data_IF_444399086940
#
_entry.id   IF_444399086940
#
_cell.length_a   1.000
_cell.length_b   1.000
_cell.length_c   1.000
_cell.angle_alpha   90.00
_cell.angle_beta   90.00
_cell.angle_gamma   90.00
#
_symmetry.space_group_name_H-M   'P 1'
#
loop_
_entity.id
_entity.type
_entity.pdbx_description
1 polymer ?
#
# COMPACT_ATOMS: atom_id res chain seq x y z
N UNK A 1 2.97 -14.41 5.64
CA UNK A 1 1.78 -13.43 5.08
C UNK A 1 2.36 -13.02 3.97
N UNK A 2 1.52 -13.07 2.80
CA UNK A 2 2.40 -12.63 1.81
C UNK A 2 1.43 -11.27 1.01
N UNK A 3 1.34 -10.03 0.77
CA UNK A 3 0.55 -8.98 -0.06
C UNK A 3 0.60 -8.99 -1.12
N UNK A 4 -0.44 -8.49 -2.11
CA UNK A 4 -0.32 -8.71 -3.31
C UNK A 4 -0.03 -6.77 -3.67
N UNK A 5 0.24 -6.27 -4.88
CA UNK A 5 -0.24 -4.90 -5.04
C UNK A 5 -1.50 -4.35 -4.95
N UNK A 6 -2.84 -5.31 -5.45
CA UNK A 6 -4.16 -5.69 -5.70
C UNK A 6 -4.17 -5.30 -4.05
N UNK A 7 -3.45 -6.03 -3.05
CA UNK A 7 -4.13 -5.64 -2.16
C UNK A 7 -3.98 -4.23 -1.69
N UNK A 8 -2.52 -3.68 -1.77
CA UNK A 8 -2.34 -2.82 -1.22
C UNK A 8 -2.79 -1.37 -1.74
N UNK A 9 -3.53 -1.35 -3.01
CA UNK A 9 -4.08 -0.92 -3.77
C UNK A 9 -5.82 -0.45 -2.80
N UNK A 10 -6.54 -1.54 -2.88
CA UNK A 10 -7.22 -1.72 -1.83
C UNK A 10 -7.01 -1.09 -0.11
N UNK A 11 -6.02 -0.94 0.30
CA UNK A 11 -5.68 -0.80 1.46
C UNK A 11 -5.53 0.79 1.48
N UNK A 12 -5.00 1.39 0.32
CA UNK A 12 -4.47 2.62 0.05
C UNK A 12 -5.71 3.53 0.00
N UNK A 13 -6.77 2.90 -0.88
CA UNK A 13 -7.66 3.24 -0.75
C UNK A 13 -8.86 3.56 0.25
N UNK A 14 -8.76 2.39 0.96
CA UNK A 14 -9.61 2.48 2.17
C UNK A 14 -9.24 3.31 3.61
N UNK A 15 -7.82 3.29 3.63
CA UNK A 15 -7.19 4.23 4.53
C UNK A 15 -7.22 6.37 3.47
N UNK A 16 -8.38 6.10 2.92
CA UNK A 16 -8.52 7.62 1.84
C UNK A 16 -7.27 8.06 1.19
N UNK A 17 -6.17 7.15 0.76
CA UNK A 17 -5.44 8.24 -0.10
C UNK A 17 -5.64 8.38 -1.06
N UNK A 18 -5.08 9.24 -2.03
CA UNK A 18 -5.46 9.41 -3.69
C UNK A 18 -4.70 9.38 -4.29
N UNK A 19 -5.35 8.42 -4.97
CA UNK A 19 -4.80 7.49 -6.34
C UNK A 19 -4.64 8.31 -7.42
N UNK A 20 -3.28 8.70 -7.82
CA UNK A 20 -3.07 9.62 -8.82
C UNK A 20 -2.12 8.80 -10.37
N UNK A 21 -2.28 8.79 -11.53
CA UNK A 21 -1.71 7.91 -12.74
C UNK A 21 -0.67 9.11 -13.01
N UNK A 22 0.47 7.90 -13.37
CA UNK A 22 2.00 8.34 -13.88
C UNK A 22 2.13 7.88 -14.70
N UNK A 23 3.16 8.46 -15.66
CA UNK A 23 3.47 7.70 -16.63
C UNK A 23 4.10 6.30 -17.03
N UNK A 24 5.01 5.66 -15.76
CA UNK A 24 4.87 4.05 -15.60
C UNK A 24 4.20 3.38 -14.26
N UNK A 25 3.25 3.97 -14.10
CA UNK A 25 2.22 3.44 -12.54
C UNK A 25 1.17 4.73 -12.28
N UNK A 26 1.06 4.20 -11.15
CA UNK A 26 0.53 5.42 -10.50
C UNK A 26 1.49 5.68 -9.23
N UNK A 27 0.62 6.84 -8.48
CA UNK A 27 1.03 7.10 -6.84
C UNK A 27 -0.23 6.95 -5.83
N UNK A 28 0.12 6.57 -4.68
CA UNK A 28 -1.02 6.76 -3.34
C UNK A 28 -0.23 7.80 -3.16
N UNK A 29 -0.74 9.02 -2.62
CA UNK A 29 -0.77 10.24 -1.44
C UNK A 29 -1.74 10.52 -0.48
N UNK A 30 -1.42 11.08 0.52
CA UNK A 30 -2.26 11.38 1.32
C UNK A 30 -1.79 10.83 2.98
N UNK A 31 -2.85 11.55 3.95
CA UNK A 31 -2.52 11.29 5.47
C UNK A 31 -3.29 9.68 5.46
N UNK A 32 -2.16 8.57 5.73
CA UNK A 32 -2.70 7.36 6.50
C UNK A 32 -2.21 7.86 7.93
N UNK A 33 -3.17 7.26 8.77
CA UNK A 33 -2.57 6.55 10.32
C UNK A 33 -1.58 7.61 11.00
N UNK A 34 -1.46 8.78 11.22
CA UNK A 34 -1.15 10.34 11.04
C UNK A 34 0.76 10.20 10.53
N UNK A 35 0.63 9.69 9.29
CA UNK A 35 1.66 9.72 8.70
C UNK A 35 1.50 10.34 7.22
N UNK A 36 2.05 11.46 6.54
CA UNK A 36 2.25 11.54 5.18
C UNK A 36 2.84 10.65 4.15
N UNK A 37 1.81 9.92 3.87
CA UNK A 37 1.85 8.49 2.64
C UNK A 37 2.30 9.42 0.82
N UNK A 38 3.54 8.56 0.70
CA UNK A 38 3.89 8.71 -0.72
C UNK A 38 4.15 7.36 -1.11
N UNK A 39 3.44 6.71 -2.09
CA UNK A 39 3.92 5.57 -2.88
C UNK A 39 3.98 5.62 -3.93
N UNK A 40 4.95 4.60 -5.00
CA UNK A 40 4.74 4.69 -6.06
C UNK A 40 4.42 3.19 -6.81
N UNK A 41 4.07 2.93 -7.15
CA UNK A 41 3.28 1.83 -8.07
C UNK A 41 2.91 1.67 -9.16
N UNK A 42 5.01 0.96 -10.41
CA UNK A 42 4.46 0.49 -11.14
C UNK A 42 3.80 -0.38 -12.03
N UNK A 43 2.78 -0.26 -13.74
CA UNK A 43 2.05 -0.88 -13.80
C UNK A 43 2.58 -2.34 -13.96
N UNK A 44 4.53 -2.75 -14.16
CA UNK A 44 4.49 -3.78 -14.52
C UNK A 44 4.77 -4.84 -13.12
N UNK A 45 4.26 -4.71 -12.21
CA UNK A 45 3.63 -4.86 -10.73
C UNK A 45 2.27 -5.29 -10.66
N UNK A 46 1.62 -5.17 -11.49
CA UNK A 46 0.11 -5.36 -11.61
C UNK A 46 0.05 -6.93 -10.96
N UNK A 47 -1.21 -7.14 -10.86
CA UNK A 47 -1.17 -9.06 -9.96
C UNK A 47 -0.08 -9.75 -9.86
N UNK A 48 1.36 -9.06 -9.23
CA UNK A 48 2.07 -9.65 -8.77
C UNK A 48 2.20 -9.64 -7.03
N UNK A 49 2.33 -10.21 -6.20
CA UNK A 49 2.98 -10.43 -4.98
C UNK A 49 4.02 -9.03 -4.53
N UNK A 50 3.82 -8.25 -3.73
CA UNK A 50 4.63 -7.86 -3.31
C UNK A 50 6.26 -8.35 -2.49
N UNK A 51 7.18 -7.90 -2.94
CA UNK A 51 8.43 -8.24 -1.99
C UNK A 51 8.72 -8.08 -0.90
N UNK A 52 8.99 -9.34 0.16
CA UNK A 52 8.69 -9.25 1.58
C UNK A 52 9.38 -8.04 1.91
N UNK A 53 10.47 -7.16 1.25
CA UNK A 53 11.51 -6.07 1.93
C UNK A 53 10.77 -4.92 1.51
N UNK A 54 10.16 -4.94 0.39
CA UNK A 54 9.35 -3.82 -0.50
C UNK A 54 8.26 -3.75 0.78
N UNK A 55 7.19 -5.18 0.84
CA UNK A 55 5.96 -4.67 2.01
C UNK A 55 6.39 -4.25 3.08
N UNK A 56 7.99 -4.70 3.71
CA UNK A 56 7.68 -4.03 5.27
C UNK A 56 7.85 -2.51 5.48
N UNK A 57 8.42 -1.91 3.60
CA UNK A 57 8.40 -0.87 3.51
C UNK A 57 7.22 0.30 3.49
N UNK A 58 6.48 -0.48 2.76
CA UNK A 58 5.01 0.22 2.41
C UNK A 58 4.39 0.38 3.63
N UNK A 59 4.24 -0.96 4.77
CA UNK A 59 3.85 -1.07 6.17
C UNK A 59 3.95 -0.04 6.77
N UNK A 60 5.38 0.34 7.12
CA UNK A 60 5.61 1.25 7.77
C UNK A 60 5.38 2.59 7.26
N UNK A 61 5.80 2.39 6.05
CA UNK A 61 5.46 4.05 5.34
C UNK A 61 3.66 4.34 5.37
N UNK A 62 2.96 3.61 5.22
CA UNK A 62 1.62 3.23 5.77
C UNK A 62 1.05 3.45 7.08
N UNK A 63 2.26 3.71 8.31
CA UNK A 63 1.72 4.21 9.65
C UNK A 63 1.34 3.17 10.11
N UNK A 64 1.35 2.04 9.97
CA UNK A 64 0.86 0.44 10.82
C UNK A 64 2.44 0.00 11.74
N UNK A 65 2.39 -0.28 12.63
CA UNK A 65 3.10 -0.69 13.46
C UNK A 65 3.84 -1.82 13.10
N UNK A 66 2.75 -3.18 12.56
CA UNK A 66 3.72 -4.66 12.30
C UNK A 66 2.61 -4.72 10.58
N UNK A 67 3.17 -5.96 9.86
CA UNK A 67 2.38 -6.38 8.71
C UNK A 67 1.11 -7.21 9.47
N UNK A 68 1.40 -7.81 10.35
CA UNK A 68 -0.12 -7.95 11.13
C UNK A 68 -0.99 -7.50 11.16
N UNK A 69 -1.24 -6.37 12.19
CA UNK A 69 -1.53 -5.42 12.05
C UNK A 69 -2.32 -4.91 10.46
N UNK A 70 -1.53 -4.60 9.15
CA UNK A 70 -2.12 -4.67 8.12
C UNK A 70 -2.55 -5.50 7.58
N UNK A 71 -2.48 -6.53 7.65
CA UNK A 71 -3.13 -7.71 7.50
C UNK A 71 -4.82 -8.06 8.20
N UNK A 72 -4.67 -7.53 9.35
CA UNK A 72 -5.38 -7.41 9.80
C UNK A 72 -6.56 -6.22 9.69
N UNK A 73 -6.08 -4.94 9.29
CA UNK A 73 -6.66 -4.24 8.24
C UNK A 73 -7.90 -4.70 7.26
N UNK A 74 -6.90 -5.11 6.36
CA UNK A 74 -7.05 -5.92 5.14
C UNK A 74 -8.17 -7.08 5.76
N UNK A 75 -8.38 -7.68 6.13
CA UNK A 75 -9.37 -9.07 6.39
C UNK A 75 -11.00 -8.30 6.68
N UNK A 76 -10.66 -6.81 7.43
CA UNK A 76 -12.15 -6.24 7.68
C UNK A 76 -12.22 -5.31 6.78
N UNK A 77 -11.72 -5.54 5.42
CA UNK A 77 -12.30 -4.68 4.22
C UNK A 77 -12.97 -4.80 3.59
#
# INVERSE_FOLDING_TARGET
MISSYSDLDRVCKALGLEKKPVKKGHIWKGFANGKYVWIVVHHNNDGRNIPTGTFRQYVRKLGFNNPEEYFNFLKNL
#
